data_IF_190232043447
#
_entry.id   IF_190232043447
#
_cell.length_a   1.000
_cell.length_b   1.000
_cell.length_c   1.000
_cell.angle_alpha   90.00
_cell.angle_beta   90.00
_cell.angle_gamma   90.00
#
_symmetry.space_group_name_H-M   'P 1'
#
loop_
_entity.id
_entity.type
_entity.pdbx_description
1 polymer ?
#
# COMPACT_ATOMS: atom_id res chain seq x y z
N UNK A 1 -19.76 -17.82 -2.55
CA UNK A 1 -18.84 -17.80 -2.29
C UNK A 1 -17.99 -15.71 -2.90
N UNK A 2 -18.63 -14.79 -2.50
CA UNK A 2 -18.16 -13.54 -2.57
C UNK A 2 -16.46 -13.54 -3.32
N UNK A 3 -16.03 -13.42 -4.27
CA UNK A 3 -14.85 -13.58 -4.73
C UNK A 3 -14.66 -12.03 -4.08
N UNK A 4 -13.99 -11.86 -3.52
CA UNK A 4 -13.46 -10.54 -2.93
C UNK A 4 -12.22 -10.35 -4.01
N UNK A 5 -12.32 -9.14 -5.42
CA UNK A 5 -11.27 -9.42 -6.06
C UNK A 5 -10.26 -8.19 -5.45
N UNK A 6 -9.23 -8.77 -4.95
CA UNK A 6 -8.15 -7.95 -4.29
C UNK A 6 -7.44 -7.80 -5.14
N UNK A 7 -7.03 -6.12 -5.86
CA UNK A 7 -6.18 -5.93 -6.92
C UNK A 7 -4.53 -5.48 -5.95
N UNK A 8 -4.65 -5.59 -4.44
CA UNK A 8 -2.92 -5.54 -3.94
C UNK A 8 -3.26 -5.55 -3.07
N UNK A 9 -2.12 -5.77 -2.20
CA UNK A 9 -1.71 -5.88 -0.67
C UNK A 9 -0.86 -4.72 -0.01
N UNK A 10 -1.56 -4.45 0.39
CA UNK A 10 -0.14 -2.92 0.99
C UNK A 10 0.37 -3.49 2.27
N UNK A 11 1.57 -3.21 2.63
CA UNK A 11 2.69 -3.28 3.87
C UNK A 11 2.83 -1.99 4.62
N UNK A 12 2.68 -1.76 5.88
CA UNK A 12 3.70 -0.29 6.08
C UNK A 12 3.89 -0.90 7.16
N UNK A 13 5.42 0.10 7.40
CA UNK A 13 6.12 -0.16 8.32
C UNK A 13 5.94 2.19 8.50
N UNK A 14 5.60 1.17 10.06
CA UNK A 14 5.37 2.75 10.78
C UNK A 14 6.50 3.30 11.51
N UNK A 15 6.76 4.48 11.35
CA UNK A 15 7.68 5.19 12.57
C UNK A 15 6.89 6.41 12.71
N UNK A 16 7.57 7.25 13.85
CA UNK A 16 7.25 8.72 14.06
C UNK A 16 6.58 9.49 13.54
N UNK A 17 7.66 9.94 11.79
CA UNK A 17 7.93 10.94 11.31
C UNK A 17 7.57 10.27 9.88
N UNK A 18 7.58 8.73 9.70
CA UNK A 18 7.12 8.35 8.32
C UNK A 18 6.85 7.05 7.94
N UNK A 19 6.00 6.76 7.36
CA UNK A 19 5.66 5.57 6.85
C UNK A 19 6.32 5.15 5.64
N UNK A 20 7.19 3.47 5.75
CA UNK A 20 7.75 3.21 4.57
C UNK A 20 6.06 2.29 3.80
N UNK A 21 6.10 2.26 2.79
CA UNK A 21 5.21 1.25 1.53
C UNK A 21 5.63 0.37 0.87
N UNK A 22 4.93 -1.21 1.09
CA UNK A 22 5.33 -2.42 0.07
C UNK A 22 4.02 -2.68 -0.42
N UNK A 23 4.19 -2.47 -1.87
CA UNK A 23 2.62 -3.41 -2.32
C UNK A 23 3.04 -4.55 -2.97
N UNK A 24 2.12 -5.87 -2.22
CA UNK A 24 2.25 -7.14 -2.86
C UNK A 24 1.00 -7.22 -4.05
N UNK A 25 1.09 -8.08 -5.03
CA UNK A 25 0.57 -8.54 -5.87
C UNK A 25 -0.10 -9.55 -5.19
N UNK A 26 -1.93 -9.61 -5.54
CA UNK A 26 -2.70 -10.71 -4.62
C UNK A 26 -2.54 -11.88 -5.06
N UNK A 27 -1.97 -12.80 -6.03
CA UNK A 27 -1.77 -13.58 -6.41
C UNK A 27 -1.00 -14.40 -4.75
N UNK A 28 -0.88 -15.86 -4.47
CA UNK A 28 -0.17 -16.61 -3.49
C UNK A 28 1.57 -16.72 -4.08
N UNK A 29 2.09 -16.16 -2.95
CA UNK A 29 3.43 -16.15 -3.44
C UNK A 29 3.58 -14.52 -4.55
N UNK A 30 2.85 -13.28 -4.67
CA UNK A 30 2.82 -13.12 -5.44
C UNK A 30 4.14 -11.68 -5.25
N UNK A 31 4.84 -11.24 -6.63
CA UNK A 31 5.95 -10.07 -5.95
C UNK A 31 5.50 -9.17 -5.03
N UNK A 32 6.62 -9.05 -3.80
CA UNK A 32 6.40 -7.87 -2.93
C UNK A 32 7.35 -6.77 -3.37
N UNK A 33 6.62 -5.37 -3.46
CA UNK A 33 7.50 -4.13 -4.12
C UNK A 33 8.12 -3.13 -3.09
N UNK A 34 9.38 -2.37 -2.60
CA UNK A 34 9.29 -1.42 -2.07
C UNK A 34 8.51 -0.14 -3.16
N UNK A 35 7.81 0.53 -2.50
CA UNK A 35 6.93 1.53 -3.36
C UNK A 35 7.83 3.06 -3.37
N UNK A 36 8.14 2.74 -1.59
CA UNK A 36 8.43 4.21 -1.28
C UNK A 36 8.15 5.15 -0.25
N UNK A 37 8.68 5.60 0.58
CA UNK A 37 7.92 6.61 1.78
C UNK A 37 7.61 8.02 1.71
N UNK A 38 6.42 8.12 3.16
CA UNK A 38 6.22 8.89 2.98
C UNK A 38 6.16 9.58 4.38
N UNK A 39 5.74 10.89 4.73
CA UNK A 39 5.10 11.22 5.77
C UNK A 39 4.11 10.66 6.25
N UNK A 40 4.47 10.27 8.17
CA UNK A 40 3.25 9.78 9.01
C UNK A 40 2.10 11.12 9.24
N UNK A 41 1.68 11.50 8.33
CA UNK A 41 0.73 12.76 8.03
C UNK A 41 -0.72 12.16 7.72
N UNK A 42 -1.67 12.40 7.76
CA UNK A 42 -2.85 11.92 7.41
C UNK A 42 -3.46 12.29 6.21
N UNK A 43 -2.62 13.54 5.27
CA UNK A 43 -2.75 13.99 4.17
C UNK A 43 -2.01 13.22 3.17
N UNK A 44 -0.97 12.78 3.84
CA UNK A 44 0.07 12.32 3.02
C UNK A 44 -0.45 10.83 2.62
N UNK A 45 -1.05 10.09 3.66
CA UNK A 45 -1.63 9.02 3.45
C UNK A 45 -3.23 8.77 2.54
N UNK A 46 -3.70 10.36 2.51
CA UNK A 46 -5.04 9.96 1.91
C UNK A 46 -4.37 10.05 0.38
N UNK A 47 -3.37 11.09 0.39
CA UNK A 47 -2.70 10.84 -1.19
C UNK A 47 -2.09 9.91 -2.12
N UNK A 48 -1.61 9.19 -0.81
CA UNK A 48 -1.01 7.59 -1.21
C UNK A 48 -2.28 6.45 -1.82
N UNK A 49 -3.37 6.49 -0.97
CA UNK A 49 -4.37 5.90 -1.52
C UNK A 49 -5.41 6.33 -2.64
N UNK A 50 -5.13 7.42 -3.37
CA UNK A 50 -5.65 7.86 -4.20
C UNK A 50 -4.73 7.37 -5.36
N UNK A 51 -3.76 7.93 -5.19
CA UNK A 51 -3.14 6.95 -6.65
C UNK A 51 -2.81 5.68 -6.73
N UNK A 52 -3.28 4.89 -5.51
CA UNK A 52 -3.30 3.43 -5.63
C UNK A 52 -4.75 2.77 -5.79
N UNK A 53 -5.57 3.77 -6.21
CA UNK A 53 -6.88 3.88 -6.86
C UNK A 53 -6.86 3.56 -7.88
N UNK A 54 -5.93 4.17 -8.79
CA UNK A 54 -5.63 4.37 -10.16
C UNK A 54 -4.89 2.81 -10.81
N UNK A 55 -4.53 2.04 -9.70
CA UNK A 55 -3.88 0.96 -9.99
C UNK A 55 -5.07 -0.56 -10.40
#
# INVERSE_FOLDING_TARGET
>A
MHSENIAAYVGLDVHKETLAVAIAAPERLGEVRYYGTINNEAQAVRRLFQKLQGL
#
